data_IF_588667315718
#
_entry.id   IF_588667315718
#
_cell.length_a   1.000
_cell.length_b   1.000
_cell.length_c   1.000
_cell.angle_alpha   90.00
_cell.angle_beta   90.00
_cell.angle_gamma   90.00
#
_symmetry.space_group_name_H-M   'P 1'
#
loop_
_entity.id
_entity.type
_entity.pdbx_description
1 polymer ?
#
# COMPACT_ATOMS: atom_id res chain seq x y z
N UNK A 1 -10.86 13.80 -11.06
CA UNK A 1 -11.03 14.10 -9.57
C UNK A 1 -9.55 14.30 -9.41
N UNK A 2 -9.03 15.38 -8.85
CA UNK A 2 -7.71 15.37 -7.87
C UNK A 2 -7.76 14.89 -6.83
N UNK A 3 -6.99 13.73 -5.82
CA UNK A 3 -6.43 13.98 -4.88
C UNK A 3 -6.78 15.31 -3.93
N UNK A 4 -6.52 15.09 -2.56
CA UNK A 4 -6.80 15.98 -1.98
C UNK A 4 -4.98 16.64 -1.34
N UNK A 5 -5.13 18.12 -1.69
CA UNK A 5 -3.96 19.03 -1.25
C UNK A 5 -3.66 19.21 0.48
N UNK A 6 -2.17 19.40 0.81
CA UNK A 6 -2.11 19.33 2.40
C UNK A 6 -2.66 20.03 3.39
N UNK A 7 -3.44 21.25 2.89
CA UNK A 7 -4.51 21.39 3.91
C UNK A 7 -5.69 20.83 3.93
N UNK A 8 -5.86 20.18 3.25
CA UNK A 8 -7.25 19.26 3.13
C UNK A 8 -7.17 18.02 4.31
N UNK A 9 -5.85 17.73 4.46
CA UNK A 9 -6.01 16.51 5.03
C UNK A 9 -5.73 16.99 7.01
N UNK A 10 -6.43 16.86 7.32
CA UNK A 10 -6.83 16.81 9.04
C UNK A 10 -6.28 15.24 9.71
N UNK A 11 -5.26 15.48 10.76
CA UNK A 11 -4.99 14.37 11.91
C UNK A 11 -6.15 13.82 12.15
N UNK A 12 -5.97 12.16 12.51
CA UNK A 12 -7.43 11.47 12.26
C UNK A 12 -8.00 10.94 11.59
N UNK A 13 -8.03 11.60 10.23
CA UNK A 13 -9.21 11.44 8.93
C UNK A 13 -8.68 10.22 8.72
N UNK A 14 -9.92 9.23 8.50
CA UNK A 14 -9.92 7.90 8.06
C UNK A 14 -10.79 7.57 6.16
N UNK A 15 -9.41 6.76 5.38
CA UNK A 15 -10.21 6.75 4.15
C UNK A 15 -10.48 5.00 4.37
N UNK A 16 -11.86 4.53 4.09
CA UNK A 16 -12.37 3.41 4.17
C UNK A 16 -12.14 3.32 1.97
N UNK A 17 -11.38 2.95 1.98
CA UNK A 17 -11.13 3.11 -0.06
C UNK A 17 -12.55 1.96 -0.34
N UNK A 18 -13.09 2.18 -1.14
CA UNK A 18 -14.22 1.65 -2.15
C UNK A 18 -13.78 0.62 -2.97
N UNK A 19 -12.63 1.00 -3.63
CA UNK A 19 -11.98 0.14 -4.70
C UNK A 19 -11.03 -1.08 -3.86
N UNK A 20 -11.74 -2.59 -4.13
CA UNK A 20 -11.41 -3.91 -4.03
C UNK A 20 -10.73 -4.60 -5.15
N UNK A 21 -9.44 -5.12 -4.67
CA UNK A 21 -8.93 -6.02 -6.18
C UNK A 21 -8.42 -7.33 -5.85
N UNK A 22 -8.69 -8.18 -6.66
CA UNK A 22 -8.65 -9.89 -6.13
C UNK A 22 -7.25 -10.15 -6.86
N UNK A 23 -6.37 -10.40 -6.03
CA UNK A 23 -4.61 -10.97 -6.36
C UNK A 23 -4.85 -12.36 -7.54
N UNK A 24 -4.25 -12.19 -9.01
CA UNK A 24 -4.57 -13.30 -9.26
C UNK A 24 -2.91 -14.03 -9.10
N UNK A 25 -2.35 -15.32 -10.07
CA UNK A 25 -1.57 -15.56 -10.31
C UNK A 25 -0.56 -14.92 -11.11
N UNK A 26 -1.27 -14.68 -11.95
CA UNK A 26 -0.36 -13.55 -13.06
C UNK A 26 0.07 -12.50 -12.31
N UNK A 27 -0.47 -11.63 -11.60
CA UNK A 27 -0.12 -10.50 -10.78
C UNK A 27 1.06 -10.70 -10.07
N UNK A 28 1.22 -11.84 -9.55
CA UNK A 28 2.26 -12.65 -8.14
C UNK A 28 3.53 -12.56 -9.19
N UNK A 29 3.20 -13.77 -10.38
CA UNK A 29 4.36 -13.99 -11.41
C UNK A 29 5.26 -13.01 -12.30
N UNK A 30 4.00 -11.87 -12.65
CA UNK A 30 4.58 -10.52 -13.61
C UNK A 30 5.50 -10.12 -12.28
N UNK A 31 4.85 -9.75 -11.45
CA UNK A 31 5.96 -8.80 -10.08
C UNK A 31 6.93 -9.31 -9.87
N UNK A 32 6.99 -10.93 -9.21
CA UNK A 32 8.69 -11.47 -9.37
C UNK A 32 9.46 -11.94 -10.50
N UNK A 33 9.05 -11.25 -11.79
CA UNK A 33 9.67 -11.74 -13.02
C UNK A 33 9.90 -9.91 -13.11
N UNK A 34 9.30 -8.48 -13.22
CA UNK A 34 10.01 -7.30 -13.36
C UNK A 34 11.22 -7.02 -12.11
N UNK A 35 10.71 -7.42 -11.02
CA UNK A 35 11.21 -7.13 -9.51
C UNK A 35 13.05 -8.44 -9.55
N UNK A 36 12.78 -9.30 -10.40
CA UNK A 36 13.99 -10.59 -10.57
C UNK A 36 14.44 -11.03 -9.31
N UNK A 37 12.81 -11.55 -8.44
CA UNK A 37 12.85 -12.03 -7.87
C UNK A 37 12.46 -13.59 -7.66
N UNK A 38 13.85 -14.73 -7.70
CA UNK A 38 13.49 -16.41 -8.07
C UNK A 38 13.20 -16.79 -7.02
N UNK A 39 12.47 -16.25 -5.99
CA UNK A 39 12.09 -17.09 -4.86
C UNK A 39 10.66 -18.23 -5.28
N UNK A 40 11.11 -19.53 -4.70
CA UNK A 40 10.06 -20.38 -5.18
C UNK A 40 8.95 -20.37 -4.18
N UNK A 41 8.89 -20.18 -3.29
CA UNK A 41 7.37 -19.34 -2.37
C UNK A 41 6.36 -18.62 -3.40
N UNK A 42 6.71 -17.75 -4.09
CA UNK A 42 6.29 -16.91 -4.81
C UNK A 42 5.64 -17.94 -6.67
N UNK A 43 6.46 -18.71 -6.99
CA UNK A 43 6.99 -19.48 -7.93
C UNK A 43 6.44 -20.99 -8.42
N UNK A 44 6.75 -21.82 -7.53
CA UNK A 44 6.76 -22.69 -7.54
C UNK A 44 5.87 -23.89 -6.65
N UNK A 45 4.66 -23.95 -6.94
CA UNK A 45 3.78 -24.72 -6.26
C UNK A 45 4.10 -26.16 -5.87
N UNK A 46 4.81 -27.16 -6.42
CA UNK A 46 5.19 -28.25 -5.91
C UNK A 46 6.46 -28.05 -4.43
N UNK A 47 7.24 -27.31 -4.72
CA UNK A 47 8.02 -26.12 -3.56
C UNK A 47 7.17 -25.90 -2.22
N UNK A 48 6.24 -25.42 -2.87
CA UNK A 48 5.07 -24.87 -1.27
C UNK A 48 4.38 -25.49 -1.06
N UNK A 49 4.07 -27.09 -1.34
CA UNK A 49 3.43 -28.01 -0.81
C UNK A 49 3.84 -28.07 0.08
N UNK A 50 5.41 -28.48 0.50
CA UNK A 50 6.44 -28.75 1.19
C UNK A 50 6.20 -27.32 2.62
N UNK A 51 5.63 -26.57 2.74
CA UNK A 51 5.84 -25.50 3.38
C UNK A 51 4.71 -25.30 4.29
N UNK A 52 4.74 -24.66 4.92
CA UNK A 52 3.79 -24.28 5.85
C UNK A 52 2.17 -23.53 5.59
N UNK A 53 2.51 -22.76 4.33
CA UNK A 53 1.45 -22.14 3.54
C UNK A 53 0.88 -23.41 2.76
N UNK A 54 1.26 -24.42 2.27
CA UNK A 54 0.49 -25.35 0.80
C UNK A 54 0.47 -25.38 0.01
N UNK A 55 0.68 -23.95 -0.83
CA UNK A 55 0.57 -23.43 -1.59
C UNK A 55 1.41 -21.98 -2.02
N UNK A 56 1.58 -21.55 -2.97
CA UNK A 56 2.77 -20.53 -3.30
C UNK A 56 1.79 -18.98 -2.60
N UNK A 57 2.66 -18.21 -2.38
CA UNK A 57 2.11 -16.89 -1.41
C UNK A 57 2.82 -15.55 -2.41
N UNK A 58 1.80 -14.84 -2.50
CA UNK A 58 1.61 -13.32 -3.06
C UNK A 58 3.04 -12.83 -2.38
N UNK A 59 4.38 -11.94 -3.81
CA UNK A 59 4.88 -11.34 -2.85
C UNK A 59 4.66 -10.36 -1.80
N UNK A 60 4.89 -10.35 -0.89
CA UNK A 60 4.71 -9.15 0.00
C UNK A 60 4.66 -7.71 -0.58
N UNK A 61 5.70 -7.46 -0.85
CA UNK A 61 5.68 -5.65 -1.75
C UNK A 61 4.95 -5.50 -2.77
N UNK A 62 4.35 -6.68 -3.63
CA UNK A 62 3.25 -6.32 -4.43
C UNK A 62 2.23 -6.27 -3.35
N UNK A 63 1.56 -6.76 -2.56
CA UNK A 63 0.64 -6.90 -1.71
C UNK A 63 0.97 -4.97 -1.11
N UNK A 64 1.93 -4.40 -0.97
CA UNK A 64 2.15 -3.09 0.02
C UNK A 64 2.20 -2.34 -1.33
N UNK A 65 2.23 -2.69 -2.19
CA UNK A 65 2.01 -1.39 -3.46
C UNK A 65 0.51 -1.57 -3.77
N UNK A 66 -0.30 -2.66 -3.74
CA UNK A 66 -1.32 -2.59 -3.83
C UNK A 66 -2.11 -1.94 -3.09
N UNK A 67 -1.89 -1.80 -1.74
CA UNK A 67 -2.69 -1.41 -0.61
C UNK A 67 -2.25 0.30 -0.29
N UNK A 68 -1.10 0.58 -1.26
CA UNK A 68 -1.17 2.02 -1.10
C UNK A 68 -1.55 2.56 -2.50
N UNK A 69 -1.27 2.00 -3.57
CA UNK A 69 -2.28 1.90 -4.53
C UNK A 69 -3.57 2.27 -4.40
N UNK A 70 -4.33 1.39 -3.96
CA UNK A 70 -5.80 1.87 -3.69
C UNK A 70 -6.19 3.21 -3.33
N UNK A 71 -5.51 3.52 -2.29
CA UNK A 71 -5.42 4.67 -1.63
C UNK A 71 -5.62 5.67 -2.54
N UNK A 72 -4.42 5.79 -3.91
CA UNK A 72 -4.28 6.72 -4.14
C UNK A 72 -5.02 7.57 -4.98
N UNK A 73 -6.58 7.12 -5.17
CA UNK A 73 -7.36 7.93 -6.02
C UNK A 73 -7.68 8.66 -4.37
N UNK A 74 -8.66 8.43 -3.77
CA UNK A 74 -9.03 9.20 -2.75
C UNK A 74 -8.19 10.56 -1.63
N UNK A 75 -6.88 10.26 -2.19
CA UNK A 75 -5.79 10.80 -1.30
C UNK A 75 -5.06 11.45 -1.82
N UNK A 76 -4.01 11.21 -2.92
CA UNK A 76 -3.10 11.55 -3.20
C UNK A 76 -2.71 11.70 -4.75
N UNK A 77 -3.82 11.64 -5.67
CA UNK A 77 -3.77 11.42 -6.83
C UNK A 77 -3.38 13.19 -7.62
N UNK A 78 -2.36 12.99 -8.23
CA UNK A 78 -1.97 14.40 -8.83
C UNK A 78 -1.62 15.70 -7.98
N UNK A 79 -1.63 15.11 -6.79
CA UNK A 79 -0.83 16.21 -5.84
C UNK A 79 -0.18 15.85 -4.37
N UNK A 80 0.81 14.60 -5.09
CA UNK A 80 1.86 14.44 -4.39
C UNK A 80 3.01 14.92 -5.04
N UNK A 81 3.89 15.42 -4.19
CA UNK A 81 5.22 15.58 -4.99
C UNK A 81 6.27 14.44 -4.74
N UNK A 82 5.94 13.74 -4.00
CA UNK A 82 6.51 12.23 -3.80
C UNK A 82 6.81 11.13 -2.59
N UNK A 83 7.35 10.36 -2.22
CA UNK A 83 7.42 9.01 -1.58
C UNK A 83 8.73 9.39 -0.73
N UNK A 84 8.86 9.96 0.59
CA UNK A 84 9.89 10.14 1.51
C UNK A 84 10.26 8.81 2.49
N UNK A 85 9.67 8.15 2.64
CA UNK A 85 9.71 6.83 3.03
C UNK A 85 8.87 5.89 3.96
N UNK A 86 9.14 4.83 4.34
CA UNK A 86 8.15 3.90 5.10
C UNK A 86 8.74 3.51 6.27
N UNK A 87 8.38 3.39 7.28
CA UNK A 87 8.33 2.82 8.83
C UNK A 87 7.55 1.88 8.96
N UNK A 88 7.80 1.31 10.08
CA UNK A 88 6.41 -0.11 10.61
C UNK A 88 6.01 -0.94 9.97
N UNK A 89 6.82 -1.11 8.71
CA UNK A 89 6.08 -1.69 7.57
C UNK A 89 5.92 -3.40 8.38
N UNK A 90 4.86 -4.30 8.37
CA UNK A 90 4.62 -5.49 8.53
C UNK A 90 3.80 -6.15 8.02
N UNK A 91 3.66 -7.39 7.68
CA UNK A 91 2.69 -8.95 7.22
C UNK A 91 2.44 -9.67 7.80
N UNK A 92 1.69 -9.61 8.53
CA UNK A 92 0.89 -9.92 9.79
C UNK A 92 0.59 -11.63 9.17
N UNK A 93 -0.06 -11.53 8.02
CA UNK A 93 -0.97 -12.80 7.58
C UNK A 93 -0.45 -12.94 5.31
N UNK A 94 -0.32 -13.90 5.16
CA UNK A 94 0.55 -14.59 3.75
C UNK A 94 -1.13 -13.83 2.99
N UNK A 95 -0.69 -13.45 1.48
CA UNK A 95 -1.70 -13.17 0.88
C UNK A 95 -1.76 -14.81 0.24
N UNK A 96 -2.91 -14.73 -0.85
CA UNK A 96 -2.84 -16.39 -1.34
C UNK A 96 -3.69 -15.61 -2.90
N UNK A 97 -3.15 -16.26 -4.63
CA UNK A 97 -3.95 -16.15 -5.35
C UNK A 97 -5.00 -16.35 -4.87
N UNK A 98 -6.52 -15.30 -5.66
CA UNK A 98 -7.83 -15.38 -5.07
C UNK A 98 -8.17 -14.61 -4.71
N UNK A 99 -7.15 -13.94 -3.15
CA UNK A 99 -7.75 -12.78 -2.17
C UNK A 99 -7.77 -12.06 -2.73
N UNK A 100 -8.81 -11.51 -2.00
CA UNK A 100 -9.71 -9.79 -2.49
C UNK A 100 -8.48 -8.70 -1.28
N UNK A 101 -8.42 -7.83 -2.14
CA UNK A 101 -7.75 -7.12 -0.74
C UNK A 101 -8.49 -5.82 -1.15
N UNK A 102 -8.53 -5.53 0.47
CA UNK A 102 -9.03 -3.73 0.47
C UNK A 102 -8.52 -3.35 1.24
N UNK A 103 -8.33 -1.52 1.42
CA UNK A 103 -7.57 -1.08 1.50
C UNK A 103 -8.02 0.29 2.68
N UNK A 104 -7.32 0.61 3.99
CA UNK A 104 -7.94 1.68 5.04
C UNK A 104 -6.60 2.50 4.97
N UNK A 105 -6.74 3.64 4.92
CA UNK A 105 -5.95 4.60 5.18
C UNK A 105 -6.40 6.06 6.46
N UNK A 106 -5.30 5.97 7.14
CA UNK A 106 -5.23 7.04 8.15
C UNK A 106 -3.83 7.89 8.39
N UNK A 107 -4.81 9.24 8.47
CA UNK A 107 -4.09 10.55 9.04
C UNK A 107 -3.26 10.26 10.10
N UNK A 108 -1.90 9.65 10.47
CA UNK A 108 -1.26 10.14 11.33
C UNK A 108 -0.93 11.51 12.32
N UNK A 109 -0.02 11.90 11.09
CA UNK A 109 0.69 13.33 11.63
C UNK A 109 0.54 14.29 10.24
N UNK A 110 0.88 15.16 10.22
CA UNK A 110 1.00 16.22 9.49
C UNK A 110 2.05 17.61 9.61
N UNK A 111 3.10 17.77 9.04
CA UNK A 111 4.08 19.04 9.16
C UNK A 111 4.07 20.06 8.16
N UNK A 112 4.08 21.65 8.03
CA UNK A 112 4.96 21.70 6.82
C UNK A 112 6.49 21.26 6.78
N UNK A 113 6.48 21.92 4.99
CA UNK A 113 7.72 21.10 4.61
C UNK A 113 8.82 22.48 5.17
N UNK A 114 9.72 21.91 5.81
CA UNK A 114 11.30 23.16 6.14
C UNK A 114 12.06 23.65 5.27
N UNK A 115 11.86 23.05 4.09
CA UNK A 115 12.65 23.39 2.39
C UNK A 115 11.77 23.96 1.49
N UNK A 116 10.65 23.51 1.47
CA UNK A 116 9.57 24.60 0.78
C UNK A 116 8.43 24.97 0.98
N UNK A 117 8.15 26.18 1.11
CA UNK A 117 7.27 26.86 1.32
C UNK A 117 5.65 26.53 0.77
N UNK A 118 6.22 25.70 -0.20
CA UNK A 118 4.74 25.49 -1.08
C UNK A 118 4.24 23.84 -1.11
N UNK A 119 4.78 23.42 -0.18
CA UNK A 119 4.21 21.66 0.31
C UNK A 119 4.22 21.64 1.68
N UNK A 120 4.24 20.42 2.15
CA UNK A 120 4.27 20.36 3.17
C UNK A 120 3.96 18.19 3.38
N UNK A 121 4.49 17.74 4.49
CA UNK A 121 4.39 16.15 4.70
C UNK A 121 3.31 15.51 5.41
N UNK A 122 2.36 14.83 4.94
CA UNK A 122 1.67 14.19 5.21
C UNK A 122 2.08 12.49 5.84
N UNK A 123 1.92 11.94 7.01
CA UNK A 123 2.42 10.83 7.43
C UNK A 123 0.88 9.93 7.78
N UNK A 124 0.90 8.62 6.87
CA UNK A 124 -0.40 8.34 6.90
C UNK A 124 0.35 7.20 7.25
N UNK A 125 -1.06 6.15 7.66
CA UNK A 125 -0.67 5.00 8.36
C UNK A 125 -1.94 4.03 7.01
N UNK A 126 -1.04 2.89 6.10
CA UNK A 126 -1.83 2.39 5.66
C UNK A 126 -2.17 0.96 5.91
N UNK A 127 -2.97 0.63 5.69
CA UNK A 127 -3.69 -1.07 6.76
C UNK A 127 -4.28 -1.98 5.12
N UNK A 128 -3.56 -3.04 4.96
CA UNK A 128 -3.92 -4.05 4.49
C UNK A 128 -4.94 -4.81 4.51
N UNK A 129 -6.19 -5.17 4.20
CA UNK A 129 -6.92 -6.43 4.98
C UNK A 129 -7.64 -7.45 3.69
N UNK A 130 -6.90 -8.59 4.02
CA UNK A 130 -8.09 -9.66 2.99
C UNK A 130 -9.69 -9.51 2.68
N UNK A 131 -10.05 -10.44 2.58
CA UNK A 131 -11.63 -10.58 2.54
C UNK A 131 -12.47 -11.65 3.36
N UNK A 132 -11.60 -11.93 4.37
CA UNK A 132 -11.55 -12.46 6.15
C UNK A 132 -11.27 -11.62 6.83
N UNK A 133 -11.13 -10.40 6.82
CA UNK A 133 -10.42 -9.16 7.69
C UNK A 133 -9.23 -9.37 8.54
N UNK A 134 -8.60 -10.06 7.62
CA UNK A 134 -6.91 -10.43 8.01
C UNK A 134 -6.09 -9.40 7.56
N UNK A 135 -5.51 -8.85 8.75
CA UNK A 135 -4.46 -7.57 8.48
C UNK A 135 -3.14 -8.58 7.46
N UNK A 136 -2.96 -7.69 6.55
CA UNK A 136 -2.23 -8.86 5.09
C UNK A 136 -0.80 -7.86 4.80
N UNK A 137 -0.94 -6.20 5.28
CA UNK A 137 -0.40 -5.43 5.31
C UNK A 137 -0.20 -4.06 5.95
N UNK A 138 0.73 -3.33 6.09
CA UNK A 138 0.24 -2.37 7.20
C UNK A 138 2.22 -1.45 7.10
N UNK A 139 1.43 -0.39 6.81
CA UNK A 139 2.94 0.43 6.92
C UNK A 139 2.74 2.04 7.39
N UNK A 140 3.51 2.89 7.80
CA UNK A 140 3.64 4.32 8.45
C UNK A 140 4.60 4.73 7.01
N UNK A 141 4.01 5.41 6.12
CA UNK A 141 4.12 6.62 4.61
C UNK A 141 4.40 7.90 4.70
N UNK A 142 5.65 8.70 4.77
CA UNK A 142 5.90 10.13 5.15
C UNK A 142 5.31 10.26 2.98
N UNK A 143 4.62 10.62 2.62
CA UNK A 143 3.99 11.78 1.56
C UNK A 143 4.45 13.18 1.49
N UNK A 144 4.97 13.48 0.61
CA UNK A 144 5.37 14.74 0.41
C UNK A 144 4.11 15.41 -0.54
N UNK A 145 3.25 16.19 -0.13
CA UNK A 145 2.31 16.64 -0.45
C UNK A 145 2.23 18.38 -0.81
N UNK A 146 1.51 19.05 -2.50
CA UNK A 146 1.48 20.16 -2.98
C UNK A 146 0.45 20.43 -1.78
N UNK A 147 1.10 21.85 -1.95
CA UNK A 147 0.02 23.00 -1.20
C UNK A 147 -1.45 23.52 -1.99
N UNK A 148 -2.36 23.82 -1.58
CA UNK A 148 -3.23 24.13 -2.57
C UNK A 148 -2.38 25.23 -3.56
N UNK A 149 -2.53 25.54 -4.95
CA UNK A 149 -2.28 26.52 -5.81
C UNK A 149 -2.96 27.54 -5.21
N UNK A 150 -2.48 29.07 -5.21
CA UNK A 150 -2.35 30.43 -5.02
C UNK A 150 -3.48 30.85 -6.27
#
# INVERSE_FOLDING_TARGET
>A
MTGLYYEQFDIGMEFKHSLTRTVTESDNLLFCALTHNPQPLHLDEEFCKGTEYGQRIVNSLFTLGLVIGVSVGDTTLGTTLGNLGMTDTRFANPVFHEDTIRSVTKVREKRESKSRPNAGLVIFEHYGFNQRDEEVAFCVRTAFMMKTPL
#
